data_IF_960973990652
#
_entry.id   IF_960973990652
#
_cell.length_a   1.000
_cell.length_b   1.000
_cell.length_c   1.000
_cell.angle_alpha   90.00
_cell.angle_beta   90.00
_cell.angle_gamma   90.00
#
_symmetry.space_group_name_H-M   'P 1'
#
loop_
_entity.id
_entity.type
_entity.pdbx_description
1 polymer ?
#
# COMPACT_ATOMS: atom_id res chain seq x y z
N UNK A 1 17.65 -40.68 -11.09
CA UNK A 1 17.00 -39.81 -10.46
C UNK A 1 15.32 -39.52 -11.42
N UNK A 2 14.28 -39.20 -10.31
CA UNK A 2 12.81 -39.38 -10.81
C UNK A 2 12.80 -37.98 -11.38
N UNK A 3 12.35 -38.08 -12.38
CA UNK A 3 11.75 -36.41 -12.84
C UNK A 3 10.95 -35.74 -12.16
N UNK A 4 11.41 -34.36 -11.55
CA UNK A 4 10.92 -33.21 -10.85
C UNK A 4 9.49 -32.98 -11.58
N UNK A 5 8.45 -32.80 -10.73
CA UNK A 5 6.59 -32.38 -10.55
C UNK A 5 6.93 -31.05 -10.59
N UNK A 6 6.64 -29.98 -11.74
CA UNK A 6 7.09 -28.87 -11.55
C UNK A 6 5.17 -28.46 -10.94
N UNK A 7 5.82 -27.10 -10.17
CA UNK A 7 4.45 -26.14 -9.79
C UNK A 7 4.89 -24.70 -10.81
N UNK A 8 3.54 -24.15 -11.19
CA UNK A 8 3.23 -23.04 -11.52
C UNK A 8 2.52 -21.93 -11.32
N UNK A 9 3.25 -20.90 -10.74
CA UNK A 9 2.01 -19.81 -10.54
C UNK A 9 2.51 -18.79 -12.07
N UNK A 10 0.92 -19.21 -12.65
CA UNK A 10 0.76 -18.13 -13.45
C UNK A 10 -0.25 -17.01 -12.64
N UNK A 11 0.75 -16.04 -13.49
CA UNK A 11 0.38 -14.51 -12.91
C UNK A 11 -0.35 -13.76 -14.31
N UNK A 12 -1.30 -13.10 -14.50
CA UNK A 12 -2.20 -12.80 -15.48
C UNK A 12 -2.09 -11.32 -15.19
N UNK A 13 -1.31 -10.26 -15.47
CA UNK A 13 -0.98 -8.98 -15.14
C UNK A 13 -2.58 -7.98 -15.16
N UNK A 14 -3.07 -7.30 -14.58
CA UNK A 14 -4.48 -6.58 -14.97
C UNK A 14 -5.60 -7.45 -15.19
N UNK A 15 -5.41 -8.42 -14.78
CA UNK A 15 -6.72 -9.51 -15.05
C UNK A 15 -7.70 -9.57 -14.05
N UNK A 16 -8.59 -8.84 -13.78
CA UNK A 16 -9.52 -8.74 -12.28
C UNK A 16 -11.22 -9.23 -12.99
N UNK A 17 -11.97 -9.49 -11.57
CA UNK A 17 -13.13 -9.77 -11.81
C UNK A 17 -14.26 -8.55 -11.84
N UNK A 18 -15.11 -8.23 -12.40
CA UNK A 18 -15.73 -7.20 -12.72
C UNK A 18 -17.08 -7.95 -13.27
N UNK A 19 -18.42 -6.71 -13.10
CA UNK A 19 -19.53 -7.85 -13.97
C UNK A 19 -19.70 -7.38 -15.79
N UNK A 20 -20.16 -8.13 -15.86
CA UNK A 20 -19.82 -8.13 -17.54
C UNK A 20 -20.74 -6.88 -17.65
N UNK A 21 -20.00 -6.24 -18.96
CA UNK A 21 -20.34 -5.09 -19.29
C UNK A 21 -19.58 -4.30 -20.49
N UNK A 22 -19.64 -3.37 -21.74
CA UNK A 22 -19.32 -2.83 -22.73
C UNK A 22 -18.22 -2.87 -22.48
N UNK A 23 -17.31 -2.34 -21.55
CA UNK A 23 -16.20 -1.74 -21.16
C UNK A 23 -15.01 -3.19 -20.80
N UNK A 24 -15.40 -4.80 -20.27
CA UNK A 24 -14.55 -5.02 -19.43
C UNK A 24 -14.47 -6.75 -20.42
N UNK A 25 -13.39 -6.19 -21.44
CA UNK A 25 -12.58 -6.80 -21.91
C UNK A 25 -12.05 -8.32 -21.40
N UNK A 26 -11.80 -8.75 -20.29
CA UNK A 26 -12.29 -9.99 -19.93
C UNK A 26 -13.45 -11.04 -20.15
N UNK A 27 -14.45 -10.36 -19.83
CA UNK A 27 -15.85 -10.87 -19.94
C UNK A 27 -16.18 -11.06 -21.37
N UNK A 28 -15.70 -9.96 -22.52
CA UNK A 28 -15.92 -10.23 -23.67
C UNK A 28 -15.21 -10.89 -24.82
N UNK A 29 -13.67 -11.54 -24.02
CA UNK A 29 -12.74 -12.32 -24.58
C UNK A 29 -13.38 -13.71 -25.10
N UNK A 30 -13.12 -14.76 -25.91
CA UNK A 30 -13.07 -16.13 -26.20
C UNK A 30 -11.75 -16.36 -25.05
N UNK A 31 -12.34 -17.29 -23.71
CA UNK A 31 -10.75 -17.41 -22.66
C UNK A 31 -10.98 -19.36 -22.54
N UNK A 32 -11.67 -19.76 -23.91
CA UNK A 32 -12.14 -21.42 -23.55
C UNK A 32 -10.71 -22.35 -22.28
N UNK A 33 -9.77 -21.82 -22.33
CA UNK A 33 -8.91 -22.35 -21.91
C UNK A 33 -8.83 -22.21 -19.72
N UNK A 34 -9.13 -20.70 -19.57
CA UNK A 34 -9.43 -20.67 -18.19
C UNK A 34 -10.65 -20.67 -17.96
N UNK A 35 -11.94 -20.68 -18.74
CA UNK A 35 -13.01 -20.91 -18.71
C UNK A 35 -13.34 -22.17 -17.96
N UNK A 36 -12.70 -23.53 -18.74
CA UNK A 36 -12.57 -24.90 -18.25
C UNK A 36 -11.60 -24.73 -16.97
N UNK A 37 -10.92 -24.10 -16.51
CA UNK A 37 -10.34 -24.26 -15.46
C UNK A 37 -11.16 -23.66 -14.05
N UNK A 38 -11.61 -22.33 -14.60
CA UNK A 38 -12.59 -22.07 -13.58
C UNK A 38 -13.54 -23.11 -13.20
N UNK A 39 -14.26 -23.36 -14.54
CA UNK A 39 -15.16 -24.48 -14.13
C UNK A 39 -14.86 -25.79 -13.53
N UNK A 40 -13.63 -26.17 -13.89
CA UNK A 40 -13.60 -27.81 -13.13
C UNK A 40 -12.86 -27.83 -12.21
N UNK A 41 -12.12 -26.88 -11.72
CA UNK A 41 -11.02 -26.37 -10.72
C UNK A 41 -11.66 -26.43 -9.25
N UNK A 42 -10.77 -26.21 -8.42
CA UNK A 42 -10.95 -24.99 -6.91
C UNK A 42 -10.57 -23.59 -7.29
N UNK A 43 -11.55 -23.11 -7.58
CA UNK A 43 -11.48 -21.50 -7.55
C UNK A 43 -11.34 -20.47 -6.52
N UNK A 44 -11.07 -19.30 -6.35
CA UNK A 44 -11.23 -18.39 -5.18
C UNK A 44 -10.65 -16.72 -5.62
N UNK A 45 -11.42 -16.14 -5.06
CA UNK A 45 -11.15 -14.63 -5.54
C UNK A 45 -10.37 -14.04 -4.32
N UNK A 46 -9.45 -13.35 -4.49
CA UNK A 46 -8.51 -12.76 -3.48
C UNK A 46 -8.63 -11.57 -3.24
N UNK A 47 -8.20 -10.39 -2.39
CA UNK A 47 -8.42 -8.96 -2.44
C UNK A 47 -7.21 -8.26 -2.68
N UNK A 48 -6.99 -7.64 -3.61
CA UNK A 48 -5.22 -7.11 -4.62
C UNK A 48 -5.39 -5.58 -4.59
N UNK A 49 -6.23 -5.21 -3.46
CA UNK A 49 -6.34 -3.42 -3.61
C UNK A 49 -6.14 -3.49 -2.33
N UNK A 50 -6.28 -1.89 -1.80
CA UNK A 50 -5.94 -1.50 -0.85
C UNK A 50 -5.37 -1.72 0.63
N UNK A 51 -5.60 -2.05 1.41
CA UNK A 51 -5.26 -2.50 2.78
C UNK A 51 -4.93 -4.02 3.04
N UNK A 52 -5.60 -4.90 1.82
CA UNK A 52 -5.45 -6.17 2.30
C UNK A 52 -3.65 -6.90 1.43
N UNK A 53 -3.25 -5.86 0.61
CA UNK A 53 -1.75 -5.24 -0.15
C UNK A 53 -0.84 -4.03 0.29
N UNK A 54 -1.32 -3.47 1.63
CA UNK A 54 -0.56 -2.85 2.03
C UNK A 54 -0.82 -1.25 1.54
N UNK A 55 -1.72 -1.20 0.97
CA UNK A 55 -1.87 0.64 0.17
C UNK A 55 -3.33 0.74 1.28
N UNK A 56 -3.33 2.26 0.93
CA UNK A 56 -4.84 3.21 1.53
C UNK A 56 -5.76 2.44 1.29
N UNK A 57 -6.86 2.79 2.19
CA UNK A 57 -8.32 2.21 1.73
C UNK A 57 -8.65 3.14 0.76
N UNK A 58 -8.94 1.75 -0.46
CA UNK A 58 -9.96 2.87 -1.86
C UNK A 58 -8.89 2.74 -3.14
N UNK A 59 -7.60 2.38 -2.70
CA UNK A 59 -6.36 2.69 -3.91
C UNK A 59 -6.24 1.76 -4.45
N UNK A 60 -6.38 1.38 -5.72
CA UNK A 60 -6.06 0.44 -6.58
C UNK A 60 -5.01 -0.25 -6.43
N UNK A 61 -4.90 -1.70 -6.27
CA UNK A 61 -3.41 -2.72 -7.28
C UNK A 61 -2.98 -2.10 -7.99
N UNK A 62 -1.60 -2.39 -7.97
CA UNK A 62 -0.92 -2.16 -9.04
C UNK A 62 0.17 -3.32 -9.17
N UNK A 63 1.17 -3.62 -10.26
CA UNK A 63 1.90 -4.85 -10.65
C UNK A 63 2.79 -4.92 -9.30
N UNK A 64 3.73 -3.91 -8.97
CA UNK A 64 4.88 -3.99 -8.15
C UNK A 64 4.64 -4.42 -6.89
N UNK A 65 3.45 -3.59 -6.37
CA UNK A 65 3.07 -3.88 -4.98
C UNK A 65 2.16 -5.35 -4.87
N UNK A 66 1.89 -5.89 -6.46
CA UNK A 66 1.20 -7.11 -6.37
C UNK A 66 2.41 -8.05 -6.29
N UNK A 67 3.38 -8.19 -6.84
CA UNK A 67 4.44 -9.16 -6.83
C UNK A 67 4.85 -8.85 -5.85
N UNK A 68 5.36 -8.16 -5.01
CA UNK A 68 5.65 -7.86 -3.77
C UNK A 68 5.17 -8.80 -2.50
N UNK A 69 3.77 -8.56 -2.71
CA UNK A 69 2.91 -9.19 -1.45
C UNK A 69 2.54 -10.67 -1.84
N UNK A 70 2.52 -11.03 -3.15
CA UNK A 70 2.72 -12.68 -3.66
C UNK A 70 4.20 -13.47 -3.31
N UNK A 71 4.82 -12.68 -3.54
CA UNK A 71 6.38 -13.03 -3.03
C UNK A 71 6.72 -12.91 -1.73
N UNK A 72 6.46 -12.42 -0.86
CA UNK A 72 6.74 -12.41 0.43
C UNK A 72 5.70 -12.96 1.22
N UNK A 73 4.54 -13.43 0.66
CA UNK A 73 3.68 -14.20 1.48
C UNK A 73 2.97 -13.74 2.83
N UNK A 74 2.96 -12.11 2.13
CA UNK A 74 2.40 -11.45 3.75
C UNK A 74 2.15 -10.10 3.07
N UNK A 75 1.23 -9.29 3.90
CA UNK A 75 1.13 -8.10 3.41
C UNK A 75 2.12 -7.31 3.43
N UNK A 76 2.94 -6.36 2.81
CA UNK A 76 3.40 -5.70 2.74
C UNK A 76 2.98 -4.15 2.39
N UNK A 77 3.12 -3.48 3.51
CA UNK A 77 2.85 -2.02 3.59
C UNK A 77 4.19 -0.87 2.78
N UNK A 78 3.51 -0.65 2.19
CA UNK A 78 4.46 0.41 1.56
C UNK A 78 4.57 1.63 2.25
N UNK A 79 5.83 2.28 2.27
CA UNK A 79 6.35 3.77 3.32
C UNK A 79 5.22 4.67 3.56
N UNK A 80 4.55 5.00 2.40
CA UNK A 80 3.67 5.39 2.73
C UNK A 80 2.32 5.25 3.28
N UNK A 81 2.07 4.27 3.72
CA UNK A 81 0.90 3.64 4.20
C UNK A 81 1.19 3.07 5.29
N UNK A 82 2.25 2.29 5.39
CA UNK A 82 3.36 2.58 7.26
C UNK A 82 2.81 3.92 7.92
N UNK A 83 3.27 4.95 6.99
CA UNK A 83 3.15 6.36 7.55
C UNK A 83 1.88 6.63 8.00
N UNK A 84 0.84 6.54 7.33
CA UNK A 84 -0.52 6.61 7.35
C UNK A 84 -1.00 5.75 8.35
N UNK A 85 -0.31 4.55 8.74
CA UNK A 85 -0.81 3.82 9.69
C UNK A 85 -0.28 4.11 11.63
N UNK A 86 0.38 4.58 10.90
CA UNK A 86 1.21 4.83 12.53
C UNK A 86 0.56 6.52 12.77
N UNK A 87 0.06 7.10 11.78
CA UNK A 87 -0.58 8.42 11.85
C UNK A 87 -2.15 8.11 12.76
N UNK A 88 -3.09 7.37 11.66
CA UNK A 88 -4.16 6.50 12.35
C UNK A 88 -4.23 5.85 13.46
N UNK A 89 -3.12 5.11 14.24
CA UNK A 89 -2.55 4.75 15.48
C UNK A 89 -2.21 5.34 16.19
N UNK A 90 -2.27 6.69 16.15
CA UNK A 90 -1.59 7.95 17.03
C UNK A 90 -0.07 7.26 17.29
N UNK A 91 0.53 6.22 16.88
CA UNK A 91 2.19 6.23 17.16
C UNK A 91 2.79 7.16 16.51
N UNK A 92 2.74 8.23 15.52
CA UNK A 92 3.46 9.10 14.67
C UNK A 92 4.08 9.60 15.80
N UNK A 93 2.91 10.48 16.40
CA UNK A 93 4.06 11.16 17.88
C UNK A 93 4.89 10.87 18.43
N UNK A 94 5.26 9.63 18.68
CA UNK A 94 5.72 9.03 19.65
C UNK A 94 7.21 8.24 18.84
N UNK A 95 7.40 8.78 17.76
CA UNK A 95 8.44 8.06 17.16
C UNK A 95 9.28 8.71 17.43
N UNK A 96 10.76 7.93 18.00
CA UNK A 96 12.12 8.18 18.90
C UNK A 96 12.53 9.44 17.95
N UNK A 97 12.81 9.76 16.72
CA UNK A 97 13.36 10.20 15.75
C UNK A 97 12.55 11.48 15.57
N UNK A 98 11.62 11.69 15.72
CA UNK A 98 10.44 13.00 15.95
C UNK A 98 10.86 13.62 17.11
N UNK A 99 10.53 12.80 18.40
CA UNK A 99 10.64 13.07 19.82
C UNK A 99 12.02 13.97 20.24
N UNK A 100 13.19 13.11 19.63
CA UNK A 100 14.68 13.34 19.77
C UNK A 100 14.90 14.84 18.95
N UNK A 101 14.34 14.85 17.28
CA UNK A 101 14.65 15.94 17.03
C UNK A 101 13.36 17.67 17.74
N UNK A 102 12.46 16.85 18.12
CA UNK A 102 11.31 18.24 18.98
C UNK A 102 12.13 18.37 20.50
N UNK A 103 12.82 17.44 21.05
CA UNK A 103 13.51 18.08 22.47
C UNK A 103 14.73 18.49 21.93
N UNK A 104 15.27 18.14 21.31
CA UNK A 104 16.81 18.94 20.58
C UNK A 104 16.46 20.39 20.42
N UNK A 105 15.46 20.79 18.89
CA UNK A 105 15.18 22.04 18.83
C UNK A 105 14.72 22.90 19.77
N UNK A 106 13.40 22.59 20.69
CA UNK A 106 13.23 23.24 21.46
C UNK A 106 14.88 23.09 23.10
N UNK A 107 15.65 22.59 22.85
CA UNK A 107 16.57 22.99 23.92
C UNK A 107 17.55 23.88 23.19
N UNK A 108 17.64 24.13 22.14
CA UNK A 108 18.47 25.07 21.64
C UNK A 108 17.80 26.59 21.24
N UNK A 109 16.49 26.83 21.46
CA UNK A 109 15.36 27.39 21.23
C UNK A 109 15.67 27.80 19.93
N UNK A 110 15.60 26.70 19.13
CA UNK A 110 15.84 26.88 17.54
C UNK A 110 14.17 26.80 16.92
N UNK A 111 14.50 26.51 15.75
CA UNK A 111 13.07 26.47 14.84
C UNK A 111 12.87 25.15 13.97
N UNK A 112 11.71 24.70 14.08
CA UNK A 112 11.63 23.54 13.33
C UNK A 112 11.39 23.87 11.25
N UNK A 113 12.22 23.20 10.98
CA UNK A 113 11.92 23.44 9.65
C UNK A 113 11.36 21.97 8.55
N UNK A 114 10.02 22.13 8.13
CA UNK A 114 9.60 21.25 7.19
C UNK A 114 9.87 21.52 5.76
N UNK A 115 10.25 20.32 5.11
CA UNK A 115 9.97 20.46 3.75
C UNK A 115 9.42 19.38 2.82
N UNK A 116 8.62 19.38 2.01
CA UNK A 116 8.28 18.51 1.40
C UNK A 116 7.16 18.84 -0.32
N UNK A 117 7.04 17.96 -0.53
CA UNK A 117 5.87 18.09 -2.09
C UNK A 117 4.42 18.23 -1.35
N UNK A 118 3.77 19.28 -1.50
CA UNK A 118 2.65 19.63 -1.07
C UNK A 118 1.42 19.31 -2.13
N UNK A 119 1.52 17.75 -1.81
CA UNK A 119 0.12 17.55 -2.79
C UNK A 119 -0.70 16.50 -2.14
N UNK A 120 -1.81 15.77 -2.44
CA UNK A 120 -2.47 14.27 -2.40
C UNK A 120 -2.26 13.46 -3.18
N UNK A 121 -1.06 13.55 -4.21
CA UNK A 121 -0.74 12.54 -5.48
C UNK A 121 -0.09 11.42 -4.60
N UNK A 122 0.15 11.48 -3.42
CA UNK A 122 1.04 9.82 -2.89
C UNK A 122 2.11 9.59 -3.37
N UNK A 123 2.82 9.78 -4.48
CA UNK A 123 3.97 9.59 -5.48
C UNK A 123 5.40 9.86 -4.28
N UNK A 124 5.29 10.65 -4.08
CA UNK A 124 6.78 11.39 -3.38
C UNK A 124 6.22 12.19 -1.92
N UNK A 125 4.90 12.21 -1.56
CA UNK A 125 4.47 12.99 -0.37
C UNK A 125 2.97 12.43 -0.14
N UNK A 126 2.34 12.80 0.84
CA UNK A 126 1.27 13.65 0.98
C UNK A 126 0.61 14.92 1.84
N UNK A 127 0.77 15.33 1.85
CA UNK A 127 0.23 16.53 2.31
C UNK A 127 -0.46 16.56 3.91
N UNK A 128 -1.52 15.44 4.42
CA UNK A 128 -1.47 14.94 5.50
C UNK A 128 -0.46 14.63 6.26
N UNK A 129 0.60 14.08 5.97
CA UNK A 129 2.13 13.76 6.72
C UNK A 129 2.36 15.30 7.18
N UNK A 130 2.22 16.09 6.44
CA UNK A 130 2.85 17.24 7.15
C UNK A 130 1.89 18.01 8.08
N UNK A 131 0.62 17.51 7.91
CA UNK A 131 -0.71 17.87 9.11
C UNK A 131 -0.17 17.28 10.12
N UNK A 132 0.35 15.82 10.65
CA UNK A 132 0.78 14.95 10.99
C UNK A 132 2.13 15.73 12.05
N UNK A 133 2.76 15.63 10.99
CA UNK A 133 3.80 16.53 11.52
C UNK A 133 3.77 17.47 12.76
N UNK A 134 3.00 18.50 11.65
CA UNK A 134 2.43 19.50 12.57
C UNK A 134 1.73 19.42 14.17
N UNK A 135 0.93 18.75 13.91
CA UNK A 135 0.14 18.60 15.19
C UNK A 135 1.30 17.40 16.29
N UNK A 136 2.00 16.89 15.91
CA UNK A 136 2.91 16.25 16.54
C UNK A 136 4.05 17.39 16.93
N UNK A 137 4.45 18.01 16.36
CA UNK A 137 5.27 19.18 16.80
C UNK A 137 4.67 20.23 17.63
N UNK A 138 3.59 20.60 17.89
CA UNK A 138 2.76 21.05 18.42
C UNK A 138 2.24 20.73 19.80
N UNK A 139 2.12 18.89 20.05
CA UNK A 139 1.87 18.34 21.02
C UNK A 139 3.39 18.00 21.99
N UNK A 140 4.53 18.87 21.10
CA UNK A 140 5.58 18.61 21.62
C UNK A 140 6.11 19.84 22.31
N UNK A 141 5.23 20.77 22.20
CA UNK A 141 5.47 21.97 22.97
C UNK A 141 6.15 23.13 21.97
N UNK A 142 6.48 22.63 20.27
CA UNK A 142 7.39 22.94 19.42
C UNK A 142 6.21 24.34 18.91
N UNK A 143 6.21 25.46 19.13
CA UNK A 143 5.80 26.61 18.64
C UNK A 143 5.89 27.54 17.47
#
# INVERSE_FOLDING_TARGET
MSRPRPTLLLILDGWGQAPAGPGNAVSLARTPNLDKLLAERPTALLRCSGRAVGLPHGFMGNSEVGHMNIGAGRVVYQDMTRIDLAIEQGRFADNPVLVDLFARTKAAGGRLHLMGLVSDGGVHSHHNHIYALLESAKAHGIA
#
